data_IF_109300412917
#
_entry.id   IF_109300412917
#
_cell.length_a   1.000
_cell.length_b   1.000
_cell.length_c   1.000
_cell.angle_alpha   90.00
_cell.angle_beta   90.00
_cell.angle_gamma   90.00
#
_symmetry.space_group_name_H-M   'P 1'
#
loop_
_entity.id
_entity.type
_entity.pdbx_description
1 polymer ?
#
# COMPACT_ATOMS: atom_id res chain seq x y z
N UNK A 1 22.95 -43.42 -27.56
CA UNK A 1 22.60 -41.85 -27.34
C UNK A 1 22.66 -41.98 -25.61
N UNK A 2 24.28 -40.84 -25.07
CA UNK A 2 23.76 -40.92 -23.25
C UNK A 2 22.73 -40.21 -22.93
N UNK A 3 22.34 -40.63 -21.73
CA UNK A 3 21.41 -39.85 -21.41
C UNK A 3 22.29 -39.31 -20.43
N UNK A 4 22.49 -38.01 -20.76
CA UNK A 4 22.96 -36.97 -19.66
C UNK A 4 22.11 -36.73 -18.98
N UNK A 5 22.24 -36.99 -17.76
CA UNK A 5 21.35 -36.51 -16.45
C UNK A 5 21.53 -35.13 -16.59
N UNK A 6 20.48 -34.19 -16.63
CA UNK A 6 20.38 -32.48 -16.92
C UNK A 6 19.43 -32.47 -15.16
N UNK A 7 20.43 -31.56 -13.92
CA UNK A 7 19.95 -31.68 -13.33
C UNK A 7 18.52 -30.90 -13.43
N UNK A 8 17.59 -31.37 -12.57
CA UNK A 8 16.17 -30.83 -12.88
C UNK A 8 15.32 -30.91 -13.75
N UNK A 9 15.34 -31.83 -14.74
CA UNK A 9 14.39 -32.55 -15.44
C UNK A 9 14.31 -34.05 -15.66
N UNK A 10 13.60 -34.38 -15.56
CA UNK A 10 12.82 -36.14 -15.77
C UNK A 10 13.88 -36.78 -17.13
N UNK A 11 13.76 -37.74 -16.87
CA UNK A 11 14.03 -38.46 -18.32
C UNK A 11 13.11 -38.40 -19.52
N UNK A 12 12.59 -37.68 -19.87
CA UNK A 12 11.78 -37.46 -20.83
C UNK A 12 12.10 -35.83 -21.33
N UNK A 13 12.98 -34.92 -20.47
CA UNK A 13 13.52 -33.74 -20.75
C UNK A 13 11.62 -32.42 -19.93
N UNK A 14 10.91 -33.21 -19.62
CA UNK A 14 10.47 -32.60 -18.68
C UNK A 14 10.60 -31.61 -17.55
N UNK A 15 10.35 -30.39 -17.03
CA UNK A 15 10.96 -29.78 -15.69
C UNK A 15 10.62 -30.52 -14.49
N UNK A 16 11.46 -31.42 -13.84
CA UNK A 16 11.02 -32.31 -12.77
C UNK A 16 11.67 -31.21 -11.77
N UNK A 17 10.61 -30.49 -10.96
CA UNK A 17 11.01 -30.20 -9.87
C UNK A 17 10.96 -31.62 -8.65
N UNK A 18 12.26 -31.49 -8.07
CA UNK A 18 12.22 -32.73 -7.14
C UNK A 18 10.79 -32.12 -6.12
N UNK A 19 10.18 -33.33 -5.34
CA UNK A 19 9.35 -32.72 -4.56
C UNK A 19 9.77 -31.69 -3.07
N UNK A 20 10.65 -31.44 -3.05
CA UNK A 20 11.03 -30.47 -2.48
C UNK A 20 11.24 -28.95 -2.97
N UNK A 21 11.59 -28.60 -4.35
CA UNK A 21 11.14 -27.15 -4.76
C UNK A 21 9.71 -27.46 -5.53
N UNK A 22 8.93 -28.69 -5.81
CA UNK A 22 7.24 -28.36 -5.63
C UNK A 22 6.40 -28.00 -4.35
N UNK A 23 7.22 -28.94 -3.50
CA UNK A 23 6.56 -28.26 -2.02
C UNK A 23 6.71 -26.45 -1.95
N UNK A 24 7.95 -26.32 -1.98
CA UNK A 24 8.16 -24.94 -2.28
C UNK A 24 7.86 -23.79 -2.78
N UNK A 25 7.61 -24.18 -4.18
CA UNK A 25 6.83 -23.26 -4.90
C UNK A 25 5.31 -23.17 -4.43
N UNK A 26 4.66 -24.23 -3.81
CA UNK A 26 3.67 -24.26 -3.34
C UNK A 26 3.36 -23.12 -2.37
N UNK A 27 4.14 -23.37 -1.32
CA UNK A 27 4.22 -22.66 0.18
C UNK A 27 4.48 -20.79 -0.62
N UNK A 28 5.62 -21.04 -1.38
CA UNK A 28 5.23 -19.30 -2.14
C UNK A 28 4.20 -18.60 -2.71
N UNK A 29 3.40 -19.51 -2.81
CA UNK A 29 2.47 -19.49 -3.80
C UNK A 29 1.04 -19.18 -2.83
N UNK A 30 0.82 -20.19 -1.68
CA UNK A 30 0.40 -19.80 -0.81
C UNK A 30 0.34 -18.51 0.41
N UNK A 31 1.87 -18.22 0.64
CA UNK A 31 2.61 -16.86 1.04
C UNK A 31 2.08 -15.82 0.81
N UNK A 32 2.15 -15.72 -0.82
CA UNK A 32 1.93 -14.61 -2.05
C UNK A 32 -0.04 -14.16 -1.87
N UNK A 33 -0.97 -15.04 -1.80
CA UNK A 33 -2.28 -15.34 -1.68
C UNK A 33 -2.71 -14.68 -0.07
N UNK A 34 -2.26 -15.52 0.63
CA UNK A 34 -2.09 -14.51 2.32
C UNK A 34 -1.57 -13.14 1.89
N UNK A 35 -0.62 -12.82 1.74
CA UNK A 35 -0.08 -11.41 1.64
C UNK A 35 -0.95 -10.56 0.83
N UNK A 36 -1.50 -11.16 -0.18
CA UNK A 36 -2.40 -10.24 -1.20
C UNK A 36 -3.69 -10.01 -0.35
N UNK A 37 -4.34 -10.70 0.30
CA UNK A 37 -5.57 -10.84 1.28
C UNK A 37 -5.47 -9.64 2.51
N UNK A 38 -4.27 -9.91 3.19
CA UNK A 38 -4.14 -9.39 4.09
C UNK A 38 -3.79 -7.83 3.61
N UNK A 39 -3.47 -7.53 2.17
CA UNK A 39 -2.94 -6.51 2.25
C UNK A 39 -4.71 -5.63 1.68
N UNK A 40 -5.35 -6.61 0.75
CA UNK A 40 -6.78 -5.61 0.98
C UNK A 40 -7.43 -5.78 2.27
N UNK A 41 -7.36 -6.66 2.91
CA UNK A 41 -8.25 -6.10 4.59
C UNK A 41 -7.03 -4.88 4.67
N UNK A 42 -5.95 -4.39 4.85
CA UNK A 42 -5.95 -3.38 5.32
C UNK A 42 -6.03 -2.12 4.56
N UNK A 43 -6.24 -2.08 3.55
CA UNK A 43 -7.10 -1.22 2.38
C UNK A 43 -8.38 -1.12 2.61
N UNK A 44 -9.30 -2.13 2.89
CA UNK A 44 -10.60 -2.13 3.48
C UNK A 44 -10.14 -1.35 4.86
N UNK A 45 -9.74 -1.85 5.86
CA UNK A 45 -10.00 -0.90 7.28
C UNK A 45 -9.47 0.40 7.02
N UNK A 46 -8.52 0.88 6.30
CA UNK A 46 -8.62 2.21 5.77
C UNK A 46 -9.58 2.86 5.61
N UNK A 47 -10.55 2.35 4.62
CA UNK A 47 -11.30 2.78 3.66
C UNK A 47 -12.86 2.87 4.65
N UNK A 48 -12.67 1.97 5.37
CA UNK A 48 -13.80 1.98 6.18
C UNK A 48 -13.64 3.12 7.51
N UNK A 49 -12.20 3.50 8.23
CA UNK A 49 -11.87 4.78 8.86
C UNK A 49 -12.00 5.99 8.07
N UNK A 50 -11.66 5.75 6.90
CA UNK A 50 -12.16 7.15 6.24
C UNK A 50 -13.95 7.54 6.10
N UNK A 51 -14.11 6.79 5.51
CA UNK A 51 -15.72 6.69 5.87
C UNK A 51 -16.36 7.03 7.08
N UNK A 52 -15.37 6.92 8.09
CA UNK A 52 -15.78 7.37 9.93
C UNK A 52 -15.51 8.98 9.02
N UNK A 53 -14.46 9.11 9.10
CA UNK A 53 -13.79 10.67 9.13
C UNK A 53 -14.77 11.76 8.02
N UNK A 54 -15.47 10.87 7.11
CA UNK A 54 -16.42 11.68 5.86
C UNK A 54 -17.83 11.55 6.67
N UNK A 55 -17.97 11.10 7.59
CA UNK A 55 -19.68 11.11 8.23
C UNK A 55 -19.44 11.65 9.21
N UNK A 56 -18.08 12.23 9.92
CA UNK A 56 -17.82 13.65 10.95
C UNK A 56 -17.63 14.44 10.39
N UNK A 57 -17.93 14.49 8.82
CA UNK A 57 -17.29 16.03 8.30
C UNK A 57 -16.24 16.55 8.43
N UNK A 58 -15.03 15.65 8.59
CA UNK A 58 -13.49 16.19 9.30
C UNK A 58 -13.00 15.50 8.06
N UNK A 59 -12.98 14.90 7.02
CA UNK A 59 -12.19 14.60 5.46
C UNK A 59 -13.50 14.13 4.56
N UNK A 60 -13.14 14.20 3.35
CA UNK A 60 -13.14 13.30 2.41
C UNK A 60 -12.18 12.93 1.42
N UNK A 61 -11.87 11.64 1.39
CA UNK A 61 -11.24 10.91 1.61
C UNK A 61 -11.43 9.71 0.31
N UNK A 62 -10.83 9.28 -0.68
CA UNK A 62 -11.64 8.01 -1.18
C UNK A 62 -10.13 7.40 -2.26
N UNK A 63 -10.18 5.69 -1.97
CA UNK A 63 -9.46 5.23 -2.80
C UNK A 63 -9.58 5.52 -4.19
N UNK A 64 -8.17 5.51 -5.30
CA UNK A 64 -8.06 5.44 -6.67
C UNK A 64 -8.47 4.89 -7.51
N UNK A 65 -9.28 4.69 -8.12
CA UNK A 65 -9.70 3.62 -9.16
C UNK A 65 -8.50 3.24 -9.54
N UNK A 66 -7.52 1.73 -10.09
CA UNK A 66 -6.83 1.92 -10.87
C UNK A 66 -6.75 2.32 -12.48
N UNK A 67 -5.92 2.99 -12.96
CA UNK A 67 -6.45 3.10 -14.48
C UNK A 67 -6.26 2.83 -15.21
N UNK A 68 -7.62 2.41 -15.91
CA UNK A 68 -7.68 1.38 -16.79
C UNK A 68 -7.83 2.36 -18.59
N UNK A 69 -7.58 1.46 -19.90
CA UNK A 69 -7.96 1.93 -20.20
C UNK A 69 -8.67 0.81 -21.33
N UNK A 70 -10.03 1.25 -21.89
CA UNK A 70 -10.87 0.49 -22.71
C UNK A 70 -10.03 0.33 -23.82
N UNK A 71 -10.33 -1.47 -24.32
CA UNK A 71 -9.80 -1.66 -25.61
C UNK A 71 -10.77 -1.51 -26.61
N UNK A 72 -12.30 -1.63 -26.24
CA UNK A 72 -13.31 -1.58 -27.69
C UNK A 72 -14.41 -0.80 -26.09
N UNK A 73 -15.32 -0.48 -27.34
CA UNK A 73 -16.33 0.14 -26.30
C UNK A 73 -17.36 -0.64 -26.21
N UNK A 74 -17.86 -0.08 -24.82
CA UNK A 74 -18.98 -1.04 -24.01
C UNK A 74 -19.82 -1.59 -24.86
N UNK A 75 -20.93 -2.69 -23.92
CA UNK A 75 -21.85 -3.79 -24.79
C UNK A 75 -22.75 -2.85 -23.91
N UNK A 76 -24.14 -3.32 -24.41
CA UNK A 76 -25.37 -2.42 -23.52
C UNK A 76 -25.62 -2.40 -22.24
N UNK A 77 -24.96 -3.42 -21.87
CA UNK A 77 -25.07 -3.27 -20.03
C UNK A 77 -23.73 -2.79 -19.24
N UNK A 78 -22.99 -1.65 -20.23
CA UNK A 78 -22.03 -0.80 -19.69
C UNK A 78 -20.91 -2.35 -19.49
N UNK A 79 -20.39 -3.10 -20.04
CA UNK A 79 -19.64 -3.88 -19.82
C UNK A 79 -18.18 -3.59 -20.77
N UNK A 80 -17.12 -3.95 -20.29
CA UNK A 80 -16.09 -3.39 -21.39
C UNK A 80 -14.69 -4.24 -21.14
N UNK A 81 -14.08 -4.45 -21.85
CA UNK A 81 -12.29 -5.40 -22.20
C UNK A 81 -11.60 -3.90 -21.95
N UNK A 82 -10.68 -4.04 -20.82
CA UNK A 82 -9.52 -3.07 -20.29
C UNK A 82 -7.82 -3.76 -20.01
N UNK A 83 -7.23 -2.68 -20.38
CA UNK A 83 -5.81 -2.91 -20.09
C UNK A 83 -5.52 -2.34 -18.93
N UNK A 84 -4.85 -2.64 -17.90
CA UNK A 84 -4.23 -1.39 -16.91
C UNK A 84 -3.07 -0.56 -17.48
N UNK A 85 -3.14 0.99 -17.42
CA UNK A 85 -2.07 1.81 -17.47
C UNK A 85 -0.87 2.03 -16.71
N UNK A 86 0.01 2.59 -16.79
CA UNK A 86 0.82 2.71 -16.24
C UNK A 86 0.86 4.02 -15.17
N UNK A 87 0.07 4.36 -15.26
CA UNK A 87 -0.32 6.08 -14.88
C UNK A 87 -0.43 5.24 -13.19
N UNK A 88 0.52 5.71 -12.16
CA UNK A 88 0.59 6.07 -10.60
C UNK A 88 -0.05 6.71 -10.03
N UNK A 89 -1.51 6.97 -9.99
CA UNK A 89 -2.33 7.80 -8.78
C UNK A 89 -1.64 7.21 -7.69
N UNK A 90 -1.70 8.28 -6.39
CA UNK A 90 -1.60 7.49 -5.16
C UNK A 90 -2.65 6.62 -4.83
N UNK A 91 -2.51 5.62 -4.00
CA UNK A 91 -3.90 4.83 -3.47
C UNK A 91 -4.88 5.67 -2.96
N UNK A 92 -4.43 6.36 -2.20
CA UNK A 92 -5.73 7.77 -1.40
C UNK A 92 -5.82 8.86 -1.71
N UNK A 93 -6.44 9.39 -2.19
CA UNK A 93 -6.58 11.11 -2.30
C UNK A 93 -7.78 11.91 -1.77
N UNK A 94 -8.08 12.97 -1.35
CA UNK A 94 -8.50 13.57 -0.87
C UNK A 94 -8.69 15.24 0.07
N UNK A 95 -9.36 15.55 0.62
CA UNK A 95 -9.31 17.34 1.23
C UNK A 95 -9.93 16.92 2.56
N UNK A 96 -8.79 17.30 3.61
CA UNK A 96 -9.23 17.71 5.22
C UNK A 96 -9.51 18.92 5.04
N UNK A 97 -10.72 19.12 6.45
CA UNK A 97 -11.39 20.34 6.88
C UNK A 97 -10.42 21.69 7.27
N UNK A 98 -10.97 22.47 6.46
CA UNK A 98 -9.85 24.19 6.14
C UNK A 98 -9.37 23.57 4.95
N UNK A 99 -9.79 22.45 4.17
CA UNK A 99 -9.54 22.88 2.27
C UNK A 99 -7.64 21.99 1.68
N UNK A 100 -7.44 21.62 3.21
CA UNK A 100 -5.85 21.41 2.90
C UNK A 100 -5.90 19.94 2.31
N UNK A 101 -5.12 19.82 0.50
CA UNK A 101 -5.30 18.19 0.67
C UNK A 101 -4.46 17.42 0.92
N UNK A 102 -4.77 15.98 0.97
CA UNK A 102 -4.52 14.87 1.85
C UNK A 102 -3.98 13.51 0.57
N UNK A 103 -3.25 13.04 0.37
CA UNK A 103 -2.64 11.95 -0.49
C UNK A 103 -2.21 11.11 0.30
N UNK A 104 -1.80 9.67 0.01
CA UNK A 104 -1.83 8.55 0.91
C UNK A 104 -1.01 7.41 -0.12
N UNK A 105 -0.10 6.74 -0.09
CA UNK A 105 -0.10 4.95 -0.32
C UNK A 105 -0.04 4.14 1.08
N UNK A 106 -1.15 2.95 0.55
CA UNK A 106 -0.98 1.79 1.75
C UNK A 106 -0.25 1.02 1.38
N UNK A 107 0.71 0.33 2.09
CA UNK A 107 1.72 -0.89 2.13
C UNK A 107 1.88 -1.77 3.49
N UNK A 108 1.44 -3.14 3.24
CA UNK A 108 0.99 -4.08 3.84
C UNK A 108 2.35 -4.80 3.91
N UNK A 109 3.40 -5.47 5.07
CA UNK A 109 4.23 -6.46 5.03
C UNK A 109 3.84 -7.17 6.20
N UNK A 110 4.50 -8.49 6.00
CA UNK A 110 4.28 -9.81 6.95
C UNK A 110 6.14 -9.56 7.32
N UNK A 111 6.95 -9.12 6.65
CA UNK A 111 8.14 -8.71 7.53
C UNK A 111 8.40 -7.97 8.36
N UNK A 112 9.31 -8.17 9.42
CA UNK A 112 9.79 -7.04 10.67
C UNK A 112 10.44 -5.75 10.06
N UNK A 113 10.20 -5.90 9.07
CA UNK A 113 10.87 -4.38 7.98
C UNK A 113 10.12 -4.32 6.65
N UNK A 114 9.95 -2.81 6.28
CA UNK A 114 9.38 -1.99 5.46
C UNK A 114 10.55 -1.50 4.34
N UNK A 115 10.56 -1.61 3.53
CA UNK A 115 12.30 -1.22 1.94
C UNK A 115 10.84 -0.03 1.77
N UNK A 116 12.08 1.13 1.40
CA UNK A 116 11.75 1.91 0.26
C UNK A 116 10.97 1.73 -0.60
N UNK A 117 12.11 0.67 -1.82
CA UNK A 117 11.32 -0.04 -3.05
C UNK A 117 9.70 -0.38 -2.82
N UNK A 118 8.95 -0.29 -1.74
CA UNK A 118 7.86 -1.00 -1.83
C UNK A 118 6.98 0.03 -2.48
N UNK A 119 7.53 1.24 -2.77
CA UNK A 119 6.64 2.33 -3.53
C UNK A 119 7.00 2.07 -4.69
N UNK A 120 6.22 2.59 -5.97
CA UNK A 120 7.25 2.46 -7.22
C UNK A 120 7.57 3.77 -7.96
N UNK A 121 8.69 3.98 -9.08
CA UNK A 121 8.75 5.51 -9.04
C UNK A 121 7.80 6.18 -9.30
N UNK A 122 6.61 6.13 -10.14
CA UNK A 122 5.35 6.72 -10.20
C UNK A 122 4.77 7.22 -9.28
N UNK A 123 4.73 6.56 -8.06
CA UNK A 123 3.88 6.56 -6.64
C UNK A 123 5.18 8.23 -5.68
N UNK A 124 6.45 7.43 -5.83
CA UNK A 124 7.14 8.49 -5.31
C UNK A 124 7.52 9.87 -5.92
N UNK A 125 7.31 9.71 -6.82
CA UNK A 125 6.80 11.20 -7.90
C UNK A 125 5.61 12.07 -7.67
N UNK A 126 5.13 11.07 -7.57
CA UNK A 126 3.44 11.83 -7.49
C UNK A 126 3.13 12.24 -5.69
N UNK A 127 4.13 11.35 -4.85
CA UNK A 127 4.37 11.73 -3.51
C UNK A 127 4.85 13.08 -3.30
N UNK A 128 5.73 12.83 -4.07
CA UNK A 128 6.87 14.38 -3.78
C UNK A 128 6.08 15.48 -4.31
N UNK A 129 5.39 15.39 -5.55
CA UNK A 129 5.01 16.73 -6.12
C UNK A 129 3.54 17.15 -5.16
N UNK A 130 3.13 16.39 -4.58
CA UNK A 130 1.98 16.65 -3.57
C UNK A 130 2.41 17.31 -2.10
N UNK A 131 3.59 16.75 -1.96
CA UNK A 131 4.52 17.43 -0.43
C UNK A 131 4.47 18.77 -0.92
N UNK A 132 5.33 19.27 -2.05
CA UNK A 132 6.27 20.22 -2.86
C UNK A 132 4.66 21.21 -2.69
N UNK A 133 3.83 21.21 -3.02
CA UNK A 133 2.39 21.67 -2.78
C UNK A 133 1.51 21.85 -2.10
N UNK A 134 2.37 21.58 -0.72
CA UNK A 134 1.51 21.60 0.89
C UNK A 134 0.61 20.65 0.90
N UNK A 135 0.11 19.80 0.39
CA UNK A 135 -0.15 18.42 0.81
C UNK A 135 0.01 17.80 1.99
N UNK A 136 -0.75 17.24 2.81
CA UNK A 136 -0.79 16.04 3.71
C UNK A 136 -0.48 15.08 2.88
N UNK A 137 1.08 14.36 2.71
CA UNK A 137 1.60 13.47 1.95
C UNK A 137 2.34 12.53 2.69
N UNK A 138 1.86 11.10 2.56
CA UNK A 138 2.48 10.23 4.00
C UNK A 138 2.09 8.75 3.29
N UNK A 139 3.01 7.72 3.82
CA UNK A 139 2.63 6.10 3.68
C UNK A 139 1.85 5.18 4.83
N UNK A 140 0.90 5.01 4.80
CA UNK A 140 -0.14 4.26 5.39
C UNK A 140 1.06 3.00 5.22
N UNK A 141 1.44 2.36 6.69
CA UNK A 141 2.27 1.04 6.87
C UNK A 141 1.75 0.08 7.75
N UNK A 142 1.38 -1.24 7.40
CA UNK A 142 1.25 -2.03 8.26
C UNK A 142 1.93 -2.91 8.59
N UNK A 143 2.35 -3.41 9.74
CA UNK A 143 3.36 -4.94 10.02
C UNK A 143 2.39 -5.56 10.43
N UNK A 144 2.06 -6.71 10.16
CA UNK A 144 1.71 -8.14 10.69
C UNK A 144 0.18 -8.43 11.18
N UNK A 145 -0.49 -6.92 10.53
CA UNK A 145 -2.19 -6.89 10.58
C UNK A 145 -2.23 -6.36 12.48
N UNK A 146 -1.10 -6.44 13.14
CA UNK A 146 -1.35 -5.42 14.21
C UNK A 146 -0.63 -4.54 14.92
N UNK A 147 0.36 -3.72 13.83
CA UNK A 147 1.09 -2.67 14.26
C UNK A 147 0.43 -1.77 12.78
N UNK A 148 0.11 -0.74 13.10
CA UNK A 148 -0.34 0.80 12.13
C UNK A 148 0.72 1.82 12.04
N UNK A 149 0.99 2.45 10.99
CA UNK A 149 2.00 3.91 11.17
C UNK A 149 1.74 4.33 9.86
N UNK A 150 1.66 5.90 10.77
CA UNK A 150 1.69 6.66 9.15
C UNK A 150 2.88 7.52 9.27
N UNK A 151 3.73 7.36 8.23
CA UNK A 151 5.21 7.55 7.99
C UNK A 151 5.02 9.49 6.92
N UNK A 152 5.70 10.12 7.12
CA UNK A 152 5.50 11.14 6.47
C UNK A 152 6.32 11.05 5.45
N UNK A 153 5.76 11.67 4.32
CA UNK A 153 6.56 11.57 2.94
C UNK A 153 8.24 12.00 3.03
N UNK A 154 8.00 13.28 3.77
CA UNK A 154 9.71 13.47 4.31
C UNK A 154 10.54 12.69 4.97
N UNK A 155 9.64 12.01 6.12
CA UNK A 155 10.81 10.87 6.24
C UNK A 155 10.86 9.56 5.44
N UNK A 156 9.80 9.15 4.66
CA UNK A 156 9.94 7.97 3.82
C UNK A 156 11.27 8.20 3.13
N UNK A 157 11.05 9.89 2.24
CA UNK A 157 12.17 10.15 1.01
C UNK A 157 13.26 9.71 1.38
N UNK A 158 13.87 10.23 3.15
CA UNK A 158 15.05 10.34 3.41
C UNK A 158 15.71 9.38 4.38
N UNK A 159 14.92 8.04 4.21
CA UNK A 159 15.26 6.92 5.05
C UNK A 159 16.57 6.46 5.43
N UNK A 160 17.57 6.92 4.05
CA UNK A 160 18.88 6.26 3.51
C UNK A 160 20.02 7.31 4.66
N UNK A 161 19.28 9.05 5.02
CA UNK A 161 19.98 9.71 5.93
C UNK A 161 19.24 9.79 7.07
N UNK A 162 18.55 9.20 7.36
CA UNK A 162 18.03 9.22 8.74
C UNK A 162 18.37 8.09 9.70
N UNK A 163 18.71 6.73 8.72
CA UNK A 163 18.58 5.57 9.53
C UNK A 163 19.58 5.21 8.46
N UNK A 164 20.71 5.71 7.91
CA UNK A 164 21.62 4.47 7.34
C UNK A 164 21.51 3.42 6.22
N UNK A 165 19.68 3.49 6.23
CA UNK A 165 19.24 2.48 4.75
C UNK A 165 18.26 2.86 4.82
N UNK A 166 17.88 1.97 2.74
CA UNK A 166 16.60 2.61 2.42
C UNK A 166 15.55 1.61 2.99
N UNK A 167 15.32 0.86 4.15
CA UNK A 167 14.17 0.74 4.68
C UNK A 167 14.19 0.92 6.24
N UNK A 168 12.72 0.90 6.72
CA UNK A 168 12.51 0.89 8.31
C UNK A 168 12.24 -0.09 8.84
N UNK A 169 13.06 -0.60 9.93
CA UNK A 169 11.88 -1.78 11.30
C UNK A 169 11.60 -1.01 11.95
N UNK A 170 10.60 -1.74 12.83
CA UNK A 170 9.36 -1.61 13.29
C UNK A 170 10.07 -0.78 14.94
N UNK A 171 10.66 -1.10 15.35
CA UNK A 171 11.53 0.53 16.18
C UNK A 171 11.93 1.85 15.68
N UNK A 172 11.58 1.65 14.28
CA UNK A 172 12.21 2.91 13.72
C UNK A 172 10.86 3.34 12.93
N UNK A 173 9.81 2.66 12.88
CA UNK A 173 8.40 3.06 12.55
C UNK A 173 7.78 3.68 14.23
N UNK A 174 8.06 2.59 15.07
CA UNK A 174 7.09 3.45 16.28
C UNK A 174 6.84 5.11 16.71
N UNK A 175 7.88 5.76 16.33
CA UNK A 175 7.91 7.34 16.34
C UNK A 175 6.33 7.21 15.16
N UNK A 176 6.51 6.92 14.80
CA UNK A 176 4.82 7.16 14.01
C UNK A 176 3.79 6.34 13.71
N UNK A 177 3.63 5.43 14.83
CA UNK A 177 2.27 4.65 15.40
C UNK A 177 1.00 5.80 15.48
N UNK A 178 0.46 5.16 15.19
CA UNK A 178 -0.93 5.30 14.66
C UNK A 178 -1.86 4.61 15.66
N UNK A 179 -3.10 5.18 16.29
CA UNK A 179 -4.08 4.33 17.11
C UNK A 179 -4.98 3.75 16.01
N UNK A 180 -5.73 2.79 16.81
CA UNK A 180 -6.99 1.80 15.99
C UNK A 180 -7.19 2.02 17.33
N UNK A 181 -8.59 2.08 17.23
CA UNK A 181 -9.75 2.43 18.38
C UNK A 181 -10.98 2.08 17.85
N UNK A 182 -12.12 1.09 18.61
CA UNK A 182 -13.29 1.34 18.02
C UNK A 182 -13.66 1.04 16.85
N UNK A 183 -12.53 0.46 16.23
CA UNK A 183 -12.53 -0.26 14.97
C UNK A 183 -11.88 0.63 13.65
N UNK A 184 -11.45 2.10 14.02
CA UNK A 184 -11.05 3.08 13.24
C UNK A 184 -9.70 3.25 13.74
N UNK A 185 -9.06 3.14 12.53
CA UNK A 185 -7.66 3.77 12.36
C UNK A 185 -7.96 5.42 12.44
N UNK A 186 -6.91 6.10 13.19
CA UNK A 186 -6.99 7.14 13.77
C UNK A 186 -5.72 7.74 12.42
N UNK A 187 -5.82 7.62 11.17
CA UNK A 187 -4.78 8.21 10.69
C UNK A 187 -4.86 9.28 9.72
N UNK A 188 -5.67 10.15 10.15
CA UNK A 188 -5.62 11.22 10.04
C UNK A 188 -4.98 12.61 11.27
N UNK A 189 -5.06 11.92 12.39
CA UNK A 189 -5.45 12.66 13.65
C UNK A 189 -3.32 13.11 13.37
N UNK A 190 -3.56 14.51 13.88
CA UNK A 190 -1.97 15.08 14.07
C UNK A 190 -1.89 15.75 12.83
N UNK A 191 -2.78 15.64 11.61
CA UNK A 191 -2.00 16.10 10.67
C UNK A 191 -2.67 17.49 10.06
N UNK A 192 -4.04 17.77 10.92
CA UNK A 192 -4.75 18.74 11.21
C UNK A 192 -6.19 19.11 11.49
N UNK A 193 -6.35 18.63 12.73
CA UNK A 193 -8.01 18.69 13.34
C UNK A 193 -8.04 19.75 14.73
N UNK A 194 -7.23 20.46 15.04
CA UNK A 194 -7.63 21.50 15.60
C UNK A 194 -9.14 22.61 15.55
N UNK A 195 -9.97 21.83 14.50
CA UNK A 195 -11.10 22.58 14.36
C UNK A 195 -12.40 22.66 15.16
N UNK A 196 -11.63 21.08 16.08
CA UNK A 196 -13.00 20.58 16.91
C UNK A 196 -12.65 21.08 18.27
N UNK A 197 -11.97 22.19 18.38
CA UNK A 197 -11.34 22.83 20.01
C UNK A 197 -11.91 24.06 20.13
N UNK A 198 -12.43 24.64 19.37
CA UNK A 198 -13.90 25.47 19.76
C UNK A 198 -15.42 25.77 19.43
N UNK A 199 -15.89 25.10 20.83
CA UNK A 199 -17.32 24.73 20.82
C UNK A 199 -17.10 26.40 21.58
N UNK A 200 -18.43 26.99 21.10
CA UNK A 200 -18.38 28.88 21.69
C UNK A 200 -18.90 28.72 23.17
#
# INVERSE_FOLDING_TARGET
>A
MSWEYIPGRNGQGYPDPTAAAAIRNTIRSQRGKQSRREGEYFENLISSSLAWYKHKGLAFVEKTPEPMRPLRAPNRQGQFLACYTKAGQPDFKGTLIGGRAVVFEAKHTNKEQIDFERLTREQQDSLEEHDRLGAAAFVMVNIGLDHFFRVPWKVWKNMKQLYGHKHMKLCELEPYRIQYQNGILKLLEGITLEAERKEP
#
